data_IF_876248910413
#
_entry.id   IF_876248910413
#
_cell.length_a   1.000
_cell.length_b   1.000
_cell.length_c   1.000
_cell.angle_alpha   90.00
_cell.angle_beta   90.00
_cell.angle_gamma   90.00
#
_symmetry.space_group_name_H-M   'P 1'
#
loop_
_entity.id
_entity.type
_entity.pdbx_description
1 polymer ?
#
# COMPACT_ATOMS: atom_id res chain seq x y z
N UNK A 1 6.51 -25.22 6.45
CA UNK A 1 6.58 -23.85 7.52
C UNK A 1 6.22 -23.99 8.37
N UNK A 2 4.79 -24.53 8.48
CA UNK A 2 4.12 -24.82 9.60
C UNK A 2 4.92 -25.55 10.89
N UNK A 3 5.34 -27.02 10.23
CA UNK A 3 6.27 -27.42 11.03
C UNK A 3 7.13 -26.81 12.23
N UNK A 4 8.28 -26.23 11.00
CA UNK A 4 9.31 -25.20 11.75
C UNK A 4 8.74 -24.09 12.82
N UNK A 5 7.73 -23.71 12.70
CA UNK A 5 7.19 -22.18 13.23
C UNK A 5 6.02 -22.88 14.42
N UNK A 6 5.71 -24.23 14.62
CA UNK A 6 4.91 -24.74 15.94
C UNK A 6 6.51 -25.04 17.28
N UNK A 7 7.81 -24.76 16.61
CA UNK A 7 8.72 -24.76 17.38
C UNK A 7 8.82 -23.48 18.28
N UNK A 8 8.82 -23.76 19.90
CA UNK A 8 8.61 -22.76 20.83
C UNK A 8 9.85 -22.03 21.19
N UNK A 9 11.43 -22.40 20.75
CA UNK A 9 11.89 -21.77 20.68
C UNK A 9 12.56 -20.55 19.90
N UNK A 10 12.75 -19.55 19.89
CA UNK A 10 12.85 -18.14 19.14
C UNK A 10 13.48 -18.88 18.32
N UNK A 11 15.05 -19.51 18.63
CA UNK A 11 16.49 -19.38 17.91
C UNK A 11 15.77 -20.19 16.55
N UNK A 12 15.17 -21.38 17.24
CA UNK A 12 14.70 -22.54 16.07
C UNK A 12 13.25 -21.90 15.18
N UNK A 13 13.03 -21.22 15.47
CA UNK A 13 11.51 -20.40 14.86
C UNK A 13 11.86 -19.21 13.69
N UNK A 14 11.55 -19.70 12.90
CA UNK A 14 12.04 -18.38 11.80
C UNK A 14 11.22 -17.65 11.76
N UNK A 15 9.98 -17.83 11.99
CA UNK A 15 8.91 -16.89 12.39
C UNK A 15 8.73 -15.94 13.46
N UNK A 16 9.46 -16.34 14.03
CA UNK A 16 9.50 -15.70 15.59
C UNK A 16 11.06 -14.90 15.73
N UNK A 17 11.85 -15.22 14.94
CA UNK A 17 13.19 -14.89 14.50
C UNK A 17 12.49 -13.66 13.64
N UNK A 18 11.89 -13.65 12.58
CA UNK A 18 12.06 -12.45 11.61
C UNK A 18 10.54 -11.45 12.40
N UNK A 19 9.96 -11.53 13.02
CA UNK A 19 8.77 -11.17 14.19
C UNK A 19 10.03 -10.26 15.33
N UNK A 20 10.91 -10.53 15.83
CA UNK A 20 11.52 -9.59 16.60
C UNK A 20 12.49 -9.04 16.02
N UNK A 21 13.33 -9.43 14.61
CA UNK A 21 13.73 -8.44 14.00
C UNK A 21 13.01 -7.20 13.63
N UNK A 22 11.82 -7.15 12.99
CA UNK A 22 10.94 -6.52 13.11
C UNK A 22 10.93 -5.66 13.78
N UNK A 23 10.29 -6.36 15.22
CA UNK A 23 10.45 -5.59 16.36
C UNK A 23 11.76 -4.62 16.69
N UNK A 24 12.74 -5.43 16.51
CA UNK A 24 13.81 -4.25 17.16
C UNK A 24 14.41 -3.37 16.02
N UNK A 25 14.09 -3.65 14.29
CA UNK A 25 14.02 -2.61 12.91
C UNK A 25 12.94 -1.21 13.41
N UNK A 26 11.94 -1.51 13.50
CA UNK A 26 11.02 -0.44 13.69
C UNK A 26 10.71 0.03 15.25
N UNK A 27 11.73 -0.73 16.00
CA UNK A 27 11.48 -0.22 17.77
C UNK A 27 10.19 -0.55 18.32
N UNK A 28 9.35 -1.83 17.67
CA UNK A 28 8.20 -1.58 18.61
C UNK A 28 7.26 -0.85 18.10
N UNK A 29 7.34 0.26 17.12
CA UNK A 29 5.75 1.09 16.98
C UNK A 29 5.93 0.84 15.42
N UNK A 30 4.68 1.52 14.78
CA UNK A 30 4.07 1.98 13.88
C UNK A 30 5.31 2.95 13.16
N UNK A 31 6.24 3.69 13.27
CA UNK A 31 6.72 5.12 13.01
C UNK A 31 7.89 4.59 12.30
N UNK A 32 8.33 3.56 11.45
CA UNK A 32 8.90 2.70 10.14
C UNK A 32 8.35 1.82 9.68
N UNK A 33 8.78 1.81 8.03
CA UNK A 33 8.28 1.26 6.56
C UNK A 33 8.99 0.00 6.75
N UNK A 34 8.29 -0.94 6.12
CA UNK A 34 9.10 -2.00 5.55
C UNK A 34 9.07 -1.90 4.22
N UNK A 35 10.87 -2.49 3.68
CA UNK A 35 10.65 -2.03 2.05
C UNK A 35 11.10 -3.65 2.05
N UNK A 36 10.34 -4.07 0.95
CA UNK A 36 11.00 -5.53 0.35
C UNK A 36 11.26 -5.33 -0.75
N UNK A 37 11.99 -6.33 -1.19
CA UNK A 37 13.07 -6.02 -2.67
C UNK A 37 13.49 -7.84 -2.77
N UNK A 38 13.21 -8.48 -3.63
CA UNK A 38 13.15 -9.34 -3.71
C UNK A 38 14.18 -9.39 -5.19
N UNK A 39 15.20 -10.05 -5.32
CA UNK A 39 15.95 -10.27 -6.51
C UNK A 39 15.72 -11.09 -7.62
N UNK A 40 14.08 -11.12 -7.97
CA UNK A 40 13.62 -12.24 -8.92
C UNK A 40 12.33 -11.73 -9.28
N UNK A 41 12.47 -11.41 -10.94
CA UNK A 41 10.72 -11.16 -11.60
C UNK A 41 9.69 -11.92 -11.00
N UNK A 42 10.26 -13.40 -10.65
CA UNK A 42 9.24 -14.57 -10.57
C UNK A 42 8.16 -14.51 -9.39
N UNK A 43 8.91 -13.36 -8.31
CA UNK A 43 8.56 -12.52 -6.65
C UNK A 43 7.91 -10.99 -6.74
N UNK A 44 8.22 -10.43 -8.23
CA UNK A 44 7.47 -9.12 -8.76
C UNK A 44 6.10 -8.62 -7.46
N UNK A 45 5.01 -9.74 -7.59
CA UNK A 45 4.25 -9.11 -6.97
C UNK A 45 3.90 -9.67 -5.30
N UNK A 46 5.27 -10.44 -4.94
CA UNK A 46 5.55 -10.74 -3.36
C UNK A 46 5.11 -9.32 -2.40
N UNK A 47 5.66 -8.16 -2.99
CA UNK A 47 5.26 -7.04 -1.97
C UNK A 47 3.90 -6.44 -2.10
N UNK A 48 3.43 -6.93 -2.90
CA UNK A 48 1.97 -6.43 -3.03
C UNK A 48 0.92 -7.55 -2.38
N UNK A 49 1.57 -8.28 -2.21
CA UNK A 49 0.90 -9.75 -1.20
C UNK A 49 0.93 -9.16 0.01
N UNK A 50 2.59 -9.10 0.38
CA UNK A 50 2.81 -8.28 1.92
C UNK A 50 2.36 -6.75 1.87
N UNK A 51 1.70 -6.24 1.04
CA UNK A 51 0.95 -4.93 1.78
C UNK A 51 -0.35 -5.14 2.10
N UNK A 52 -1.53 -6.27 1.61
CA UNK A 52 -2.67 -6.80 2.18
C UNK A 52 -2.50 -7.39 3.58
N UNK A 53 -1.21 -8.52 3.60
CA UNK A 53 -0.93 -9.15 4.39
C UNK A 53 -0.66 -8.47 6.16
N UNK A 54 0.58 -7.37 5.98
CA UNK A 54 1.05 -6.52 6.75
C UNK A 54 0.16 -5.67 7.02
N UNK A 55 -0.21 -4.83 6.38
CA UNK A 55 -0.54 -3.71 6.60
C UNK A 55 -2.17 -3.74 6.91
N UNK A 56 -3.03 -4.66 6.87
CA UNK A 56 -4.40 -5.17 7.36
C UNK A 56 -3.69 -5.62 8.68
N UNK A 57 -3.08 -6.60 8.38
CA UNK A 57 -3.38 -7.57 9.98
C UNK A 57 -2.67 -6.38 11.16
N UNK A 58 -1.55 -5.57 10.77
CA UNK A 58 -0.69 -4.84 11.72
C UNK A 58 -1.55 -3.43 11.60
N UNK A 59 -1.56 -2.75 11.05
CA UNK A 59 -2.14 -1.18 11.15
C UNK A 59 -4.13 -1.37 11.59
N UNK A 60 -3.74 -1.03 13.29
CA UNK A 60 -4.67 -1.26 14.44
C UNK A 60 -4.61 0.16 15.08
N UNK A 61 -5.52 0.75 15.26
CA UNK A 61 -5.62 1.90 16.44
C UNK A 61 -5.48 1.47 17.45
N UNK A 62 -6.18 0.60 18.26
CA UNK A 62 -6.16 0.16 19.41
C UNK A 62 -5.14 -1.51 19.28
N UNK A 63 -4.74 -1.59 20.80
CA UNK A 63 -4.09 -2.57 21.32
C UNK A 63 -5.40 -3.41 21.69
N UNK A 64 -5.01 -4.76 22.55
CA UNK A 64 -6.11 -5.74 23.15
C UNK A 64 -6.35 -5.11 23.68
N UNK A 65 -5.71 -4.62 24.96
CA UNK A 65 -6.76 -3.60 25.80
C UNK A 65 -7.29 -2.87 26.18
N UNK A 66 -7.14 -2.31 24.90
CA UNK A 66 -8.25 -0.90 23.82
C UNK A 66 -7.80 0.27 24.23
N UNK A 67 -6.04 0.42 24.21
CA UNK A 67 -5.44 1.75 24.80
C UNK A 67 -5.59 2.28 22.84
N UNK A 68 -5.18 3.26 22.73
CA UNK A 68 -4.93 3.83 21.30
C UNK A 68 -3.68 3.66 21.17
N UNK A 69 -2.98 2.90 20.52
CA UNK A 69 -1.57 2.93 20.18
C UNK A 69 -0.97 3.29 18.82
N UNK A 70 -2.16 3.53 17.96
CA UNK A 70 -1.68 3.47 16.25
C UNK A 70 -0.50 2.80 15.59
N UNK A 71 -0.27 1.43 15.70
CA UNK A 71 0.37 0.21 14.81
C UNK A 71 0.45 0.11 13.66
N UNK A 72 1.36 -0.41 13.26
CA UNK A 72 1.02 -0.63 11.87
C UNK A 72 2.49 -0.50 11.34
N UNK A 73 2.85 -1.07 10.21
CA UNK A 73 3.96 -1.63 9.24
C UNK A 73 3.87 -1.07 8.16
N UNK A 74 4.00 -0.24 7.28
CA UNK A 74 3.76 0.18 5.29
C UNK A 74 4.46 -0.47 5.00
N UNK A 75 3.97 -1.54 4.31
CA UNK A 75 5.02 -1.87 3.22
C UNK A 75 5.10 -1.47 1.71
N UNK A 76 6.36 -1.15 1.93
CA UNK A 76 6.76 -0.74 -0.50
C UNK A 76 7.77 -2.03 -0.61
N UNK A 77 7.90 -1.76 -1.66
CA UNK A 77 8.75 -2.81 -2.40
C UNK A 77 8.58 -2.62 -3.79
N UNK A 78 9.48 -3.31 -4.62
CA UNK A 78 9.66 -3.65 -5.73
C UNK A 78 10.47 -4.65 -6.15
N UNK A 79 10.77 -5.33 -7.43
CA UNK A 79 11.77 -6.28 -7.26
C UNK A 79 12.90 -5.71 -7.99
N UNK A 80 14.16 -5.94 -7.41
CA UNK A 80 15.80 -5.96 -7.40
C UNK A 80 16.12 -5.74 -8.89
N UNK A 81 17.40 -5.08 -8.99
CA UNK A 81 17.80 -4.91 -10.24
C UNK A 81 17.32 -3.56 -10.80
N UNK A 82 16.55 -3.68 -12.23
CA UNK A 82 15.82 -2.86 -12.84
C UNK A 82 14.80 -1.89 -12.05
N UNK A 83 14.11 -2.25 -11.18
CA UNK A 83 12.91 -1.35 -10.37
C UNK A 83 13.47 -0.86 -9.37
N UNK A 84 14.73 -1.14 -8.86
CA UNK A 84 15.15 -0.77 -7.54
C UNK A 84 15.94 0.75 -7.73
N UNK A 85 16.14 1.34 -9.15
CA UNK A 85 16.81 2.49 -9.55
C UNK A 85 15.57 3.19 -9.13
N UNK A 86 14.18 3.18 -9.26
CA UNK A 86 13.09 4.19 -8.67
C UNK A 86 13.19 4.73 -7.36
N UNK A 87 13.74 3.70 -6.61
CA UNK A 87 13.90 4.23 -4.86
C UNK A 87 15.36 4.01 -4.25
N UNK A 88 16.08 3.60 -4.93
CA UNK A 88 17.43 3.44 -4.29
C UNK A 88 17.81 4.68 -3.73
N UNK A 89 18.12 5.81 -4.20
CA UNK A 89 18.49 7.40 -3.83
C UNK A 89 17.46 7.52 -2.31
N UNK A 90 16.12 7.09 -2.12
CA UNK A 90 15.55 7.71 -1.07
C UNK A 90 16.17 6.20 0.00
N UNK A 91 16.36 5.42 -0.48
CA UNK A 91 17.04 4.40 0.46
C UNK A 91 18.45 4.59 0.89
N UNK A 92 19.21 5.24 0.48
CA UNK A 92 20.60 5.95 0.07
C UNK A 92 20.59 6.76 0.97
N UNK A 93 19.72 8.16 0.45
CA UNK A 93 20.26 8.95 1.15
C UNK A 93 19.11 10.11 1.73
N UNK A 94 17.72 9.37 1.44
CA UNK A 94 16.47 10.64 1.99
C UNK A 94 16.45 9.99 3.37
N UNK A 95 15.64 9.77 3.97
CA UNK A 95 15.27 9.79 5.56
C UNK A 95 15.02 8.01 6.28
N UNK A 96 15.81 8.21 7.35
CA UNK A 96 16.27 6.69 8.11
C UNK A 96 14.69 6.40 8.55
N UNK A 97 13.51 6.70 8.10
CA UNK A 97 12.31 6.04 8.48
C UNK A 97 11.71 4.42 8.02
N UNK A 98 12.78 3.60 7.79
CA UNK A 98 12.68 2.16 7.20
C UNK A 98 13.79 1.28 7.62
N UNK A 99 13.41 0.01 7.22
CA UNK A 99 14.24 -1.50 7.12
C UNK A 99 13.91 -1.90 6.21
N UNK A 100 15.13 -2.19 5.25
CA UNK A 100 14.99 -3.07 4.50
C UNK A 100 15.15 -4.93 4.40
N UNK A 101 14.17 -5.80 3.86
CA UNK A 101 14.44 -6.52 3.45
C UNK A 101 14.96 -7.18 1.81
N UNK A 102 16.36 -7.47 2.23
CA UNK A 102 16.36 -8.62 0.54
C UNK A 102 16.09 -9.93 0.97
N UNK A 103 15.85 -10.10 -0.53
CA UNK A 103 15.45 -11.32 -0.86
C UNK A 103 15.80 -11.72 -1.74
N UNK A 104 17.10 -12.86 -1.81
CA UNK A 104 17.63 -13.21 -2.80
C UNK A 104 17.80 -14.72 -3.28
N UNK A 105 17.69 -15.19 -4.72
CA UNK A 105 17.54 -16.49 -5.07
C UNK A 105 18.63 -17.03 -5.83
N UNK A 106 19.10 -18.32 -4.74
CA UNK A 106 20.72 -18.73 -4.91
C UNK A 106 21.12 -19.56 -6.55
N UNK A 107 19.87 -19.91 -6.55
CA UNK A 107 19.68 -21.22 -7.80
C UNK A 107 19.84 -20.16 -9.18
N UNK A 108 20.26 -19.52 -9.81
CA UNK A 108 19.95 -19.27 -11.22
C UNK A 108 18.96 -20.00 -12.43
N UNK A 109 17.88 -18.70 -13.43
CA UNK A 109 16.58 -19.94 -13.53
C UNK A 109 17.18 -20.22 -14.70
N UNK A 110 18.57 -19.46 -14.98
CA UNK A 110 18.55 -19.54 -16.26
C UNK A 110 20.07 -19.63 -16.94
N UNK A 111 21.07 -19.95 -17.45
CA UNK A 111 22.46 -19.92 -17.77
C UNK A 111 22.53 -19.09 -18.77
N UNK A 112 22.44 -18.09 -17.73
CA UNK A 112 22.55 -16.50 -18.89
C UNK A 112 24.02 -15.35 -19.14
N UNK A 113 24.69 -15.67 -19.16
CA UNK A 113 26.05 -15.04 -19.37
C UNK A 113 26.14 -13.78 -19.96
N UNK A 114 26.76 -12.74 -18.98
CA UNK A 114 26.75 -11.35 -19.28
C UNK A 114 28.27 -11.41 -19.98
N UNK A 115 29.17 -11.49 -19.21
CA UNK A 115 30.73 -11.24 -19.34
C UNK A 115 31.61 -12.31 -19.21
N UNK A 116 32.50 -12.78 -20.29
CA UNK A 116 33.97 -13.57 -19.41
C UNK A 116 33.84 -13.77 -17.92
N UNK A 117 33.23 -14.91 -17.85
CA UNK A 117 33.57 -15.86 -16.59
C UNK A 117 31.97 -15.21 -15.47
N UNK A 118 31.18 -14.16 -15.88
CA UNK A 118 30.50 -13.55 -15.38
C UNK A 118 28.71 -13.82 -15.50
N UNK A 119 28.29 -14.26 -14.81
CA UNK A 119 26.62 -14.79 -14.86
C UNK A 119 25.69 -13.83 -14.95
N UNK A 120 24.33 -13.82 -15.38
CA UNK A 120 23.57 -12.90 -14.88
C UNK A 120 22.94 -12.97 -13.40
N UNK A 121 23.26 -14.13 -12.59
CA UNK A 121 22.81 -14.47 -11.47
C UNK A 121 23.83 -13.74 -10.18
N UNK A 122 25.56 -14.03 -10.65
CA UNK A 122 26.47 -13.24 -10.24
C UNK A 122 26.45 -11.90 -10.14
N UNK A 123 26.11 -10.88 -11.32
CA UNK A 123 25.71 -9.61 -11.34
C UNK A 123 24.70 -9.29 -10.34
N UNK A 124 23.59 -9.87 -10.24
CA UNK A 124 22.08 -9.37 -9.04
C UNK A 124 22.68 -9.79 -7.91
N UNK A 125 23.74 -10.74 -7.95
CA UNK A 125 24.07 -11.03 -6.39
C UNK A 125 24.90 -9.79 -5.88
N UNK A 126 25.45 -9.12 -7.03
CA UNK A 126 26.41 -7.59 -6.80
C UNK A 126 25.97 -7.12 -6.42
N UNK A 127 24.95 -6.55 -6.88
CA UNK A 127 23.87 -5.31 -6.86
C UNK A 127 23.50 -5.48 -5.92
N UNK A 128 23.25 -6.62 -4.83
CA UNK A 128 22.33 -6.64 -3.99
C UNK A 128 23.20 -6.29 -2.87
N UNK A 129 23.99 -7.54 -3.14
CA UNK A 129 25.36 -7.13 -2.01
C UNK A 129 25.83 -5.72 -1.90
N UNK A 130 26.26 -4.94 -2.80
CA UNK A 130 27.12 -4.07 -2.82
C UNK A 130 25.65 -2.56 -2.27
N UNK A 131 24.28 -3.08 -2.60
CA UNK A 131 23.25 -1.92 -2.05
C UNK A 131 23.02 -2.09 -0.57
N UNK A 132 23.17 -3.36 -0.46
CA UNK A 132 23.25 -3.77 1.41
C UNK A 132 24.55 -3.18 2.04
N UNK A 133 25.74 -3.41 1.69
CA UNK A 133 26.56 -2.77 2.29
C UNK A 133 26.66 -1.21 1.73
N UNK A 134 26.29 -0.09 1.59
CA UNK A 134 26.62 0.70 0.92
C UNK A 134 25.31 1.42 2.14
N UNK A 135 23.63 0.45 2.60
CA UNK A 135 23.07 0.69 3.94
C UNK A 135 23.74 0.50 5.05
N UNK A 136 24.19 -0.39 5.54
CA UNK A 136 25.27 -0.84 6.10
C UNK A 136 25.86 -0.18 7.07
N UNK A 137 26.95 0.23 5.95
CA UNK A 137 27.82 1.35 6.14
C UNK A 137 27.05 2.82 6.73
N UNK A 138 25.98 3.31 6.38
CA UNK A 138 25.20 4.07 7.16
C UNK A 138 24.09 3.86 8.03
N UNK A 139 24.13 2.62 8.57
CA UNK A 139 23.51 1.96 9.89
C UNK A 139 22.24 2.01 9.59
N UNK A 140 22.04 1.79 8.74
CA UNK A 140 20.39 1.41 8.34
C UNK A 140 20.59 0.20 8.40
N UNK A 141 19.00 -0.29 9.00
CA UNK A 141 18.83 -1.47 9.25
C UNK A 141 18.14 -2.51 7.78
N UNK A 142 19.04 -3.57 7.50
CA UNK A 142 18.82 -4.62 6.58
C UNK A 142 19.02 -5.79 7.09
N UNK A 143 17.54 -6.75 6.06
CA UNK A 143 17.45 -7.92 6.59
C UNK A 143 17.44 -8.70 5.04
N UNK A 144 18.57 -9.63 4.91
CA UNK A 144 18.93 -10.38 4.26
C UNK A 144 18.17 -12.24 4.14
N UNK A 145 17.59 -12.43 2.95
CA UNK A 145 16.96 -14.08 3.16
C UNK A 145 17.29 -14.54 2.07
N UNK A 146 17.77 -15.73 2.08
CA UNK A 146 17.96 -16.11 1.05
C UNK A 146 17.08 -17.79 0.89
N UNK A 147 16.81 -17.65 -0.89
CA UNK A 147 15.53 -18.69 -1.30
C UNK A 147 16.77 -19.24 -1.85
N UNK A 148 16.83 -20.70 -1.98
CA UNK A 148 17.16 -21.62 -2.77
C UNK A 148 17.28 -21.41 -4.31
N UNK A 149 15.53 -21.43 -4.56
CA UNK A 149 14.93 -21.75 -5.71
C UNK A 149 13.35 -21.08 -5.61
N UNK A 150 12.68 -20.61 -6.68
CA UNK A 150 11.79 -20.10 -6.39
C UNK A 150 10.61 -21.35 -7.35
N UNK A 151 9.87 -22.54 -6.43
CA UNK A 151 9.28 -23.38 -7.02
C UNK A 151 8.15 -23.08 -6.45
N UNK A 152 6.71 -23.82 -6.28
CA UNK A 152 5.50 -23.93 -5.81
C UNK A 152 6.20 -24.20 -4.49
N UNK A 153 6.70 -25.27 -4.08
CA UNK A 153 7.06 -25.62 -2.61
C UNK A 153 7.52 -24.15 -1.84
N UNK A 154 8.52 -23.69 -2.50
CA UNK A 154 9.53 -22.82 -1.55
C UNK A 154 8.60 -21.47 -1.35
N UNK A 155 7.81 -21.32 -2.69
CA UNK A 155 6.70 -20.15 -2.36
C UNK A 155 5.65 -20.15 -1.44
N UNK A 156 4.98 -21.67 -1.28
CA UNK A 156 4.63 -21.21 -0.24
C UNK A 156 5.15 -21.42 1.51
N UNK A 157 5.82 -22.51 0.87
CA UNK A 157 6.53 -21.98 2.56
C UNK A 157 7.20 -20.11 2.88
N UNK A 158 7.42 -19.50 1.82
CA UNK A 158 7.55 -17.63 1.66
C UNK A 158 6.19 -17.25 2.48
N UNK A 159 4.86 -17.62 1.48
CA UNK A 159 3.82 -17.47 1.96
C UNK A 159 3.68 -17.99 3.80
N UNK A 160 3.37 -18.98 3.97
CA UNK A 160 3.37 -19.23 5.64
C UNK A 160 3.86 -18.60 6.25
N UNK A 161 5.17 -18.92 5.90
CA UNK A 161 6.47 -17.80 6.74
C UNK A 161 5.89 -16.28 7.25
N UNK A 162 5.84 -15.63 6.12
CA UNK A 162 4.98 -14.11 6.29
C UNK A 162 4.08 -14.14 7.19
N UNK A 163 2.98 -15.16 6.97
CA UNK A 163 1.64 -15.35 7.48
C UNK A 163 1.77 -15.84 9.51
N UNK A 164 2.83 -16.40 9.61
CA UNK A 164 3.29 -16.93 11.22
C UNK A 164 4.16 -15.53 11.13
N UNK A 165 4.83 -15.02 10.97
CA UNK A 165 5.79 -14.20 11.36
C UNK A 165 4.75 -12.83 11.87
N UNK A 166 3.78 -12.45 10.97
CA UNK A 166 2.97 -11.58 11.14
C UNK A 166 1.94 -11.74 12.12
N UNK A 167 1.34 -12.76 12.40
CA UNK A 167 1.22 -13.67 13.71
C UNK A 167 2.07 -13.09 14.80
N UNK A 168 2.89 -13.73 15.09
CA UNK A 168 3.78 -13.59 15.78
C UNK A 168 4.37 -12.23 16.52
N UNK A 169 4.01 -11.19 15.66
CA UNK A 169 4.58 -9.69 15.80
C UNK A 169 3.52 -9.22 15.79
N UNK A 170 1.78 -9.28 15.30
CA UNK A 170 1.30 -8.62 16.89
C UNK A 170 1.18 -9.33 17.90
N UNK A 171 1.08 -10.31 18.07
CA UNK A 171 1.47 -10.34 19.80
C UNK A 171 2.43 -9.56 20.49
N UNK A 172 3.71 -9.55 19.79
CA UNK A 172 4.65 -8.79 20.31
C UNK A 172 4.59 -7.32 20.64
N UNK A 173 3.42 -6.82 19.61
CA UNK A 173 3.03 -5.56 19.65
C UNK A 173 1.64 -5.45 20.40
N UNK A 174 1.06 -6.70 21.50
CA UNK A 174 -0.03 -6.34 21.61
C UNK A 174 -1.50 -5.92 20.82
N UNK A 175 -1.68 -6.25 19.13
CA UNK A 175 -2.40 -6.29 18.79
C UNK A 175 -3.25 -7.26 18.27
N UNK A 176 -4.52 -7.01 18.16
CA UNK A 176 -5.12 -8.11 17.24
C UNK A 176 -4.62 -8.30 15.67
N UNK A 177 -4.12 -9.44 15.33
CA UNK A 177 -3.70 -9.36 13.63
C UNK A 177 -5.01 -9.18 13.05
N UNK A 178 -5.90 -10.22 13.44
CA UNK A 178 -7.46 -11.04 12.45
C UNK A 178 -8.71 -10.54 12.05
N UNK A 179 -9.09 -8.93 12.84
CA UNK A 179 -9.86 -8.48 12.45
C UNK A 179 -9.46 -6.93 11.89
N UNK A 180 -10.37 -6.38 10.80
CA UNK A 180 -10.90 -5.29 9.94
C UNK A 180 -11.62 -4.16 10.29
N UNK A 181 -11.86 -3.94 11.74
CA UNK A 181 -12.92 -2.49 11.67
C UNK A 181 -12.75 -1.70 10.66
N UNK A 182 -11.60 -0.79 9.94
CA UNK A 182 -11.56 0.23 9.26
C UNK A 182 -12.18 0.13 8.24
N UNK A 183 -12.16 -1.27 7.43
CA UNK A 183 -12.97 -1.17 6.49
C UNK A 183 -14.33 -1.21 6.47
N UNK A 184 -15.17 -0.99 7.16
CA UNK A 184 -16.66 -0.99 7.54
C UNK A 184 -16.60 0.73 7.37
N UNK A 185 -16.29 1.67 8.27
CA UNK A 185 -16.02 2.66 8.61
C UNK A 185 -16.06 3.54 6.77
N UNK A 186 -15.09 2.87 6.02
CA UNK A 186 -15.26 2.82 4.57
C UNK A 186 -16.01 2.58 3.76
N UNK A 187 -16.65 1.87 4.27
CA UNK A 187 -18.43 1.06 3.25
C UNK A 187 -19.00 1.78 3.63
N UNK A 188 -19.22 2.57 4.87
CA UNK A 188 -20.73 3.62 5.24
C UNK A 188 -20.03 4.59 4.57
N UNK A 189 -19.21 5.07 5.01
CA UNK A 189 -18.62 6.71 4.17
C UNK A 189 -19.07 6.16 2.31
N UNK A 190 -18.74 5.55 1.93
CA UNK A 190 -19.00 5.38 0.33
C UNK A 190 -19.95 5.38 0.46
N UNK A 191 -21.43 4.45 0.97
CA UNK A 191 -22.99 4.53 1.14
C UNK A 191 -23.15 5.85 0.84
N UNK A 192 -22.94 6.61 2.17
CA UNK A 192 -23.40 7.98 1.96
C UNK A 192 -23.02 9.03 0.53
N UNK A 193 -21.86 8.96 -0.02
CA UNK A 193 -21.60 9.53 -1.20
C UNK A 193 -23.01 9.15 -2.35
N UNK A 194 -22.97 7.98 -2.29
CA UNK A 194 -23.69 7.64 -3.51
C UNK A 194 -25.10 7.69 -3.31
N UNK A 195 -25.52 7.97 -2.08
CA UNK A 195 -26.92 8.51 -1.73
C UNK A 195 -27.13 9.83 -2.07
N UNK A 196 -25.91 10.70 -1.76
CA UNK A 196 -25.91 12.11 -2.52
C UNK A 196 -25.86 12.57 -3.19
N UNK A 197 -25.25 11.78 -4.27
CA UNK A 197 -25.12 11.64 -5.48
C UNK A 197 -26.26 11.65 -6.38
N UNK A 198 -27.39 10.42 -6.03
CA UNK A 198 -28.50 10.69 -5.98
C UNK A 198 -29.66 11.26 -6.02
N UNK A 199 -29.03 11.98 -4.81
CA UNK A 199 -30.10 13.39 -4.49
C UNK A 199 -29.61 14.15 -5.70
N UNK A 200 -28.41 14.64 -5.39
CA UNK A 200 -28.03 15.56 -6.43
C UNK A 200 -28.88 15.50 -8.07
N UNK A 201 -28.14 14.40 -8.56
CA UNK A 201 -29.13 13.64 -9.70
C UNK A 201 -30.49 14.01 -9.91
N UNK A 202 -31.44 13.83 -8.94
CA UNK A 202 -32.71 14.25 -8.73
C UNK A 202 -33.18 15.56 -8.33
N UNK A 203 -32.56 16.50 -8.07
CA UNK A 203 -32.64 18.01 -7.63
C UNK A 203 -31.77 18.77 -9.06
N UNK A 204 -31.08 18.76 -9.70
CA UNK A 204 -30.29 18.92 -10.22
C UNK A 204 -31.33 19.72 -11.74
N UNK A 205 -32.06 19.07 -12.07
CA UNK A 205 -33.22 19.79 -12.85
C UNK A 205 -33.83 21.13 -12.30
N UNK A 206 -33.71 21.30 -11.54
CA UNK A 206 -34.98 22.37 -10.65
C UNK A 206 -33.62 23.39 -10.53
N UNK A 207 -32.22 22.86 -10.96
CA UNK A 207 -31.22 24.60 -10.84
C UNK A 207 -31.46 25.07 -12.53
N UNK A 208 -31.89 23.81 -13.17
CA UNK A 208 -31.81 24.23 -14.90
C UNK A 208 -32.48 25.39 -15.40
N UNK A 209 -32.04 26.92 -16.25
CA UNK A 209 -30.79 27.08 -16.23
C UNK A 209 -29.82 27.44 -15.13
N UNK A 210 -28.94 27.16 -15.06
CA UNK A 210 -27.87 27.71 -14.62
C UNK A 210 -26.35 27.61 -14.47
N UNK A 211 -25.49 28.31 -13.60
CA UNK A 211 -24.21 28.53 -14.09
C UNK A 211 -22.92 28.98 -12.81
N UNK A 212 -22.76 28.33 -12.62
CA UNK A 212 -21.94 28.58 -11.41
C UNK A 212 -21.30 27.45 -10.42
N UNK A 213 -20.10 27.64 -9.49
CA UNK A 213 -19.62 26.92 -8.41
C UNK A 213 -20.31 25.91 -7.92
N UNK A 214 -19.25 24.88 -7.67
CA UNK A 214 -20.07 23.98 -6.53
C UNK A 214 -20.49 24.22 -5.31
N UNK A 215 -20.39 25.36 -4.52
CA UNK A 215 -20.44 26.27 -3.64
C UNK A 215 -21.94 26.51 -3.85
N UNK A 216 -21.93 27.23 -4.65
CA UNK A 216 -23.28 28.01 -4.96
C UNK A 216 -24.47 26.64 -5.13
N UNK A 217 -23.88 25.93 -6.25
CA UNK A 217 -24.84 24.72 -5.96
C UNK A 217 -25.37 24.14 -4.75
N UNK A 218 -24.35 23.69 -3.98
CA UNK A 218 -24.63 22.90 -2.98
C UNK A 218 -25.73 23.74 -2.11
N UNK A 219 -25.21 25.40 -1.91
CA UNK A 219 -25.90 26.35 -1.65
C UNK A 219 -27.82 26.61 -1.65
N UNK A 220 -27.70 26.22 -3.79
CA UNK A 220 -29.26 26.50 -3.81
C UNK A 220 -29.72 25.00 -3.31
N UNK A 221 -29.12 23.90 -3.67
CA UNK A 221 -29.67 22.78 -3.20
C UNK A 221 -29.67 22.38 -1.75
N UNK A 222 -29.68 23.35 -0.76
CA UNK A 222 -29.54 23.42 0.43
C UNK A 222 -29.05 22.35 1.31
N UNK A 223 -27.76 21.95 0.69
CA UNK A 223 -26.18 21.47 0.91
C UNK A 223 -25.35 21.89 1.35
N UNK A 224 -25.20 23.22 2.26
CA UNK A 224 -24.08 24.11 1.72
C UNK A 224 -22.70 23.30 2.97
N UNK A 225 -23.00 22.08 3.82
CA UNK A 225 -21.95 21.23 4.60
C UNK A 225 -21.75 20.47 3.69
N UNK A 226 -22.18 20.29 2.64
CA UNK A 226 -21.46 18.80 1.49
C UNK A 226 -21.11 19.27 0.23
N UNK A 227 -20.69 20.52 -0.25
CA UNK A 227 -20.07 21.12 -1.03
C UNK A 227 -19.11 20.48 -1.48
N UNK A 228 -17.76 19.74 -0.53
CA UNK A 228 -17.06 19.27 -1.44
C UNK A 228 -17.15 18.36 -1.67
N UNK A 229 -18.13 17.16 -1.17
CA UNK A 229 -18.19 16.27 -2.11
C UNK A 229 -19.17 16.41 -3.26
N UNK A 230 -20.12 17.30 -3.06
CA UNK A 230 -20.84 18.36 -4.39
C UNK A 230 -19.90 18.22 -5.30
N UNK A 231 -18.63 19.27 -5.04
CA UNK A 231 -17.71 18.78 -6.11
C UNK A 231 -17.28 17.85 -6.99
N UNK A 232 -16.65 17.03 -6.20
CA UNK A 232 -16.02 15.87 -6.21
C UNK A 232 -17.15 15.19 -7.50
N UNK A 233 -18.50 14.73 -7.06
CA UNK A 233 -19.88 14.65 -8.10
C UNK A 233 -19.96 15.13 -9.06
N UNK A 234 -20.19 16.49 -8.59
CA UNK A 234 -20.75 17.33 -10.11
C UNK A 234 -19.67 17.14 -11.45
N UNK A 235 -18.51 16.68 -11.23
CA UNK A 235 -16.99 16.71 -12.00
C UNK A 235 -17.40 15.63 -12.34
N UNK A 236 -17.71 14.50 -11.68
CA UNK A 236 -17.35 13.12 -12.22
C UNK A 236 -18.74 12.61 -13.32
N UNK A 237 -19.90 13.59 -12.70
CA UNK A 237 -21.42 13.53 -13.66
C UNK A 237 -20.79 14.44 -14.66
N UNK A 238 -20.71 15.32 -15.30
CA UNK A 238 -20.35 16.65 -15.72
C UNK A 238 -19.28 15.85 -16.82
N UNK A 239 -18.24 14.88 -16.63
CA UNK A 239 -17.60 13.95 -17.10
C UNK A 239 -18.22 13.08 -18.33
N UNK A 240 -19.18 12.96 -17.68
CA UNK A 240 -19.53 11.44 -17.96
C UNK A 240 -21.45 11.50 -18.60
N UNK A 241 -21.62 12.88 -18.81
CA UNK A 241 -22.96 12.87 -19.32
C UNK A 241 -23.40 12.57 -20.20
N UNK A 242 -22.18 12.30 -21.45
CA UNK A 242 -22.97 11.53 -22.75
C UNK A 242 -23.02 9.95 -22.25
N UNK A 243 -22.28 9.37 -21.50
CA UNK A 243 -23.01 8.23 -20.65
C UNK A 243 -23.43 7.65 -19.47
N UNK A 244 -24.19 8.57 -19.64
CA UNK A 244 -24.83 8.43 -18.12
C UNK A 244 -26.29 9.41 -18.72
N UNK A 245 -27.47 8.38 -18.31
CA UNK A 245 -29.25 9.21 -18.09
C UNK A 245 -28.68 10.49 -16.93
N UNK A 246 -28.42 11.60 -17.22
CA UNK A 246 -28.92 12.98 -16.57
C UNK A 246 -29.61 13.37 -16.87
N UNK A 247 -31.01 13.72 -16.06
CA UNK A 247 -31.65 14.48 -16.36
C UNK A 247 -31.91 15.99 -16.58
N UNK A 248 -30.10 16.32 -16.24
CA UNK A 248 -30.00 17.48 -17.51
C UNK A 248 -28.83 17.71 -18.33
N UNK A 249 -28.40 18.27 -19.14
CA UNK A 249 -27.19 18.64 -19.86
C UNK A 249 -26.25 18.76 -18.94
N UNK A 250 -25.38 18.51 -18.23
CA UNK A 250 -24.07 18.87 -17.21
C UNK A 250 -22.71 19.18 -17.93
N UNK A 251 -22.02 20.46 -18.13
CA UNK A 251 -20.92 20.73 -18.12
C UNK A 251 -20.12 21.36 -17.36
N UNK A 252 -18.91 21.16 -17.16
CA UNK A 252 -17.99 22.18 -16.68
C UNK A 252 -16.81 22.28 -17.13
N UNK A 253 -16.45 23.77 -17.24
CA UNK A 253 -15.69 24.42 -17.65
C UNK A 253 -14.58 25.06 -16.79
N UNK A 254 -13.22 25.51 -16.80
CA UNK A 254 -12.47 26.15 -16.05
C UNK A 254 -12.60 27.87 -16.52
N UNK A 255 -13.01 28.32 -15.42
CA UNK A 255 -12.59 29.64 -15.10
C UNK A 255 -11.66 30.84 -14.40
N UNK A 256 -10.37 31.37 -15.30
CA UNK A 256 -9.57 31.74 -14.79
C UNK A 256 -9.49 32.49 -13.68
N UNK A 257 -10.24 33.44 -13.09
CA UNK A 257 -11.10 34.07 -11.62
C UNK A 257 -11.77 32.95 -10.67
N UNK A 258 -12.44 32.89 -11.18
CA UNK A 258 -13.58 32.10 -10.52
C UNK A 258 -12.84 30.45 -9.68
N UNK A 259 -12.48 29.27 -10.91
CA UNK A 259 -11.72 28.14 -10.98
C UNK A 259 -12.93 27.52 -11.96
N UNK A 260 -13.65 25.86 -11.35
CA UNK A 260 -14.27 25.15 -11.88
C UNK A 260 -15.45 25.87 -11.75
N UNK A 261 -16.17 25.97 -13.23
CA UNK A 261 -17.70 26.48 -13.18
C UNK A 261 -18.43 25.23 -13.65
N UNK A 262 -19.84 24.86 -13.27
CA UNK A 262 -20.58 23.89 -13.70
C UNK A 262 -21.65 24.59 -14.37
N UNK A 263 -22.02 24.62 -15.76
CA UNK A 263 -22.96 25.06 -16.84
C UNK A 263 -24.25 23.35 -16.33
N UNK A 264 -25.34 24.03 -15.86
CA UNK A 264 -26.50 23.26 -16.25
C UNK A 264 -27.66 23.53 -17.10
N UNK A 265 -28.22 23.24 -18.01
CA UNK A 265 -28.96 23.00 -19.12
C UNK A 265 -30.26 22.29 -18.98
N UNK A 266 -31.28 22.65 -19.53
CA UNK A 266 -32.49 21.68 -20.15
C UNK A 266 -32.31 20.44 -20.80
N UNK A 267 -33.01 19.17 -20.58
CA UNK A 267 -32.34 18.42 -22.14
C UNK A 267 -32.31 18.39 -22.89
#
# INVERSE_FOLDING_TARGET
MDNLTRNPHLSHNPAYMLSAVWYIAGNGKGDRNMVIVPYSDRLLLLSRYLQQLVMESLGKEKDLDGNTVHQGLNVFGNKGGTDAHAFIQQLNDGRDDFFVTFIEVLEDAMNAPISKGVAMGDYLHGFMTGLSNALRSKKRQVIEMKLMRVSPFTLGMLIAFYERAVAAYAELIHINAFHQPGVQAYKLASKSIILLQLEIEEKLPSLAPFTGSSQEIAAKLSLPSSAYEIEGILAKLAANTSRRELPVNLRRAWNKDKGWEYIISGR
#
